data_IF_600989166564
#
_entry.id   IF_600989166564
#
_cell.length_a   1.000
_cell.length_b   1.000
_cell.length_c   1.000
_cell.angle_alpha   90.00
_cell.angle_beta   90.00
_cell.angle_gamma   90.00
#
_symmetry.space_group_name_H-M   'P 1'
#
loop_
_entity.id
_entity.type
_entity.pdbx_description
1 polymer ?
#
# COMPACT_ATOMS: atom_id res chain seq x y z
N UNK A 1 -3.61 8.25 47.91
CA UNK A 1 -3.13 7.99 46.65
C UNK A 1 -4.47 6.71 45.73
N UNK A 2 -5.82 7.19 45.55
CA UNK A 2 -6.46 6.65 44.18
C UNK A 2 -5.69 5.77 42.99
N UNK A 3 -5.53 4.01 43.03
CA UNK A 3 -5.35 3.84 41.91
C UNK A 3 -5.55 4.75 40.47
N UNK A 4 -6.40 5.38 40.41
CA UNK A 4 -7.19 6.19 39.53
C UNK A 4 -6.22 7.49 39.41
N UNK A 5 -5.23 8.25 40.43
CA UNK A 5 -4.69 9.53 40.72
C UNK A 5 -3.72 8.96 40.49
N UNK A 6 -2.69 7.65 40.53
CA UNK A 6 -1.86 7.05 40.33
C UNK A 6 -1.43 7.03 38.49
N UNK A 7 -2.30 6.37 37.93
CA UNK A 7 -3.04 6.16 36.53
C UNK A 7 -2.86 7.61 35.63
N UNK A 8 -3.19 8.33 36.15
CA UNK A 8 -3.60 10.08 35.61
C UNK A 8 -2.23 10.56 35.76
N UNK A 9 -1.57 10.59 37.06
CA UNK A 9 0.00 11.16 37.00
C UNK A 9 1.07 10.25 36.42
N UNK A 10 0.97 8.85 36.05
CA UNK A 10 1.51 8.38 35.20
C UNK A 10 1.49 8.95 33.77
N UNK A 11 -0.01 8.55 33.14
CA UNK A 11 -0.40 8.68 31.99
C UNK A 11 0.14 10.46 31.34
N UNK A 12 -0.51 11.64 32.29
CA UNK A 12 -0.53 12.70 32.11
C UNK A 12 0.84 13.40 31.14
N UNK A 13 1.93 12.76 31.21
CA UNK A 13 3.18 13.41 31.05
C UNK A 13 3.02 12.50 29.32
N UNK A 14 2.81 11.61 29.12
CA UNK A 14 2.68 10.73 27.77
C UNK A 14 1.48 11.25 27.05
N UNK A 15 0.65 11.50 27.66
CA UNK A 15 -0.23 12.55 26.87
C UNK A 15 -0.15 14.33 26.55
N UNK A 16 0.80 14.93 27.03
CA UNK A 16 1.19 15.95 27.12
C UNK A 16 2.54 15.63 25.51
N UNK A 17 3.16 14.44 25.55
CA UNK A 17 4.17 14.52 24.23
C UNK A 17 3.24 14.03 22.99
N UNK A 18 2.34 14.36 22.59
CA UNK A 18 1.01 13.72 21.93
C UNK A 18 0.68 14.97 21.44
N UNK A 19 1.57 15.85 21.21
CA UNK A 19 1.01 17.16 20.75
C UNK A 19 0.55 16.93 19.25
N UNK A 20 -0.43 17.67 18.69
CA UNK A 20 -1.03 17.86 16.98
C UNK A 20 0.35 17.60 16.07
N UNK A 21 1.33 18.26 16.63
CA UNK A 21 2.99 17.89 15.59
C UNK A 21 3.18 16.61 15.80
N UNK A 22 3.10 15.92 16.68
CA UNK A 22 3.86 14.44 17.08
C UNK A 22 3.21 14.09 16.15
N UNK A 23 1.74 13.76 16.93
CA UNK A 23 0.68 13.05 16.19
C UNK A 23 1.06 12.69 14.52
N UNK A 24 1.28 14.07 14.32
CA UNK A 24 1.16 14.15 12.81
C UNK A 24 2.83 13.30 12.21
N UNK A 25 3.57 13.74 13.22
CA UNK A 25 5.08 12.95 12.87
C UNK A 25 5.17 11.68 12.83
N UNK A 26 4.34 10.70 13.88
CA UNK A 26 4.07 9.63 13.89
C UNK A 26 3.32 9.09 12.68
N UNK A 27 2.30 9.45 12.48
CA UNK A 27 1.11 9.28 11.48
C UNK A 27 1.77 8.90 9.77
N UNK A 28 2.82 10.63 9.48
CA UNK A 28 3.60 10.24 8.77
C UNK A 28 5.04 9.07 8.52
N UNK A 29 5.31 8.38 9.73
CA UNK A 29 6.36 7.89 9.88
C UNK A 29 5.47 6.35 9.68
N UNK A 30 4.42 6.38 10.20
CA UNK A 30 3.37 5.24 10.25
C UNK A 30 3.02 4.97 8.66
N UNK A 31 2.27 5.73 7.79
CA UNK A 31 2.05 5.82 6.59
C UNK A 31 3.69 5.95 5.61
N UNK A 32 4.48 6.26 5.56
CA UNK A 32 5.60 5.87 4.83
C UNK A 32 5.94 4.32 5.03
N UNK A 33 6.23 3.81 6.18
CA UNK A 33 6.42 2.76 6.90
C UNK A 33 5.29 1.49 5.90
N UNK A 34 4.02 1.74 5.82
CA UNK A 34 3.40 1.03 5.39
C UNK A 34 3.41 1.05 3.74
N UNK A 35 3.59 2.24 2.80
CA UNK A 35 3.83 2.65 1.43
C UNK A 35 5.00 1.50 1.46
N UNK A 36 6.20 1.57 2.29
CA UNK A 36 6.92 0.56 2.36
C UNK A 36 6.92 -0.73 1.35
N UNK A 37 6.26 -1.51 2.95
CA UNK A 37 5.88 -2.44 2.69
C UNK A 37 4.44 -3.13 1.51
N UNK A 38 3.80 -2.01 1.34
CA UNK A 38 2.84 -2.17 0.17
C UNK A 38 3.21 -1.74 -1.35
N UNK A 39 4.81 -1.61 -1.46
CA UNK A 39 5.55 -1.50 -2.46
C UNK A 39 6.25 -2.73 -2.85
N UNK A 40 6.59 -3.31 -1.69
CA UNK A 40 7.81 -4.49 -1.70
C UNK A 40 6.53 -5.82 -2.30
N UNK A 41 5.39 -5.75 -1.39
CA UNK A 41 4.60 -6.87 -1.62
C UNK A 41 4.37 -6.99 -3.84
N UNK A 42 3.93 -5.48 -3.99
CA UNK A 42 4.15 -4.85 -5.51
C UNK A 42 5.13 -5.52 -6.44
N UNK A 43 6.52 -5.08 -5.76
CA UNK A 43 7.59 -5.88 -6.10
C UNK A 43 7.51 -7.15 -6.26
N UNK A 44 7.27 -7.50 -5.44
CA UNK A 44 7.35 -9.59 -5.16
C UNK A 44 6.23 -10.11 -5.94
N UNK A 45 4.92 -8.89 -6.73
CA UNK A 45 3.78 -9.23 -7.31
C UNK A 45 3.09 -9.98 -6.57
N UNK A 46 3.02 -10.23 -5.05
CA UNK A 46 2.26 -10.60 -4.46
C UNK A 46 0.86 -9.63 -3.76
N UNK A 47 -0.34 -10.19 -3.18
CA UNK A 47 -1.20 -9.58 -2.77
C UNK A 47 -1.05 -9.42 -0.87
N UNK A 48 -1.50 -8.12 -0.34
CA UNK A 48 -0.53 -7.72 1.10
C UNK A 48 -0.69 -9.87 1.78
N UNK A 49 -1.83 -10.14 1.78
CA UNK A 49 -1.40 -12.04 2.04
C UNK A 49 -0.73 -12.82 1.74
N UNK A 50 0.82 -12.31 0.82
CA UNK A 50 1.76 -13.06 0.67
C UNK A 50 1.46 -14.13 -0.64
N UNK A 51 0.07 -13.92 -1.01
CA UNK A 51 -0.30 -14.74 -1.98
C UNK A 51 0.35 -14.66 -3.66
N UNK A 52 0.72 -15.10 -5.00
CA UNK A 52 0.71 -14.50 -5.84
C UNK A 52 -0.56 -14.19 -6.63
N UNK A 53 -0.19 -13.02 -7.03
CA UNK A 53 -1.43 -11.97 -7.96
C UNK A 53 -1.29 -13.26 -9.24
N UNK A 54 -2.57 -13.39 -10.00
CA UNK A 54 -3.31 -14.11 -10.90
C UNK A 54 -1.95 -13.46 -12.25
N UNK A 55 -1.42 -14.30 -12.97
CA UNK A 55 -0.83 -13.90 -14.57
C UNK A 55 -1.07 -12.73 -15.19
N UNK A 56 -0.98 -11.96 -15.76
CA UNK A 56 -1.65 -11.81 -16.84
C UNK A 56 -1.75 -12.42 -18.29
N UNK A 57 -2.95 -12.57 -19.05
CA UNK A 57 -3.80 -13.78 -19.83
C UNK A 57 -2.27 -13.14 -21.13
N UNK A 58 -1.58 -14.24 -21.56
CA UNK A 58 -0.59 -14.31 -22.46
C UNK A 58 -0.91 -14.19 -24.12
N UNK A 59 -0.46 -13.23 -24.72
CA UNK A 59 -1.31 -12.64 -25.70
C UNK A 59 -0.55 -13.30 -27.12
N UNK A 60 -0.81 -14.83 -27.30
CA UNK A 60 -1.04 -15.03 -28.43
C UNK A 60 -0.22 -14.97 -29.51
N UNK A 61 -0.87 -13.56 -30.21
CA UNK A 61 -0.31 -12.90 -31.50
C UNK A 61 1.06 -12.01 -31.21
N UNK A 62 1.39 -12.01 -29.75
CA UNK A 62 2.84 -11.40 -29.71
C UNK A 62 4.20 -12.79 -29.51
N UNK A 63 3.35 -13.99 -28.80
CA UNK A 63 4.54 -15.01 -29.13
C UNK A 63 4.37 -15.31 -30.60
N UNK A 64 3.92 -15.61 -31.24
CA UNK A 64 3.62 -16.02 -32.66
C UNK A 64 4.85 -15.07 -33.34
N UNK A 65 4.58 -13.68 -33.36
CA UNK A 65 5.89 -12.86 -34.03
C UNK A 65 7.18 -13.13 -33.49
N UNK A 66 7.26 -13.57 -32.36
CA UNK A 66 8.53 -13.27 -31.14
C UNK A 66 9.53 -14.20 -31.18
N UNK A 67 9.57 -15.65 -31.99
CA UNK A 67 10.64 -16.32 -31.59
C UNK A 67 12.11 -16.62 -31.74
N UNK A 68 11.60 -15.25 -32.21
CA UNK A 68 13.96 -15.20 -32.39
C UNK A 68 14.23 -14.32 -31.16
N UNK A 69 13.47 -13.70 -30.19
CA UNK A 69 13.54 -12.81 -29.49
C UNK A 69 13.24 -13.39 -28.05
N UNK A 70 13.28 -14.85 -27.83
CA UNK A 70 12.81 -15.02 -26.52
C UNK A 70 13.57 -15.21 -25.22
N UNK A 71 14.30 -14.69 -25.42
CA UNK A 71 15.56 -14.30 -24.20
C UNK A 71 15.01 -12.46 -23.74
N UNK A 72 14.50 -11.67 -24.39
CA UNK A 72 14.60 -10.35 -24.02
C UNK A 72 13.56 -9.68 -23.40
N UNK A 73 12.56 -9.81 -23.75
CA UNK A 73 11.34 -8.95 -22.84
C UNK A 73 10.34 -9.99 -21.52
N UNK A 74 10.83 -10.73 -20.87
CA UNK A 74 9.83 -11.26 -19.89
C UNK A 74 8.70 -10.18 -19.78
N UNK A 75 7.16 -9.96 -19.67
CA UNK A 75 6.78 -9.01 -19.13
C UNK A 75 6.91 -8.37 -18.09
N UNK A 76 6.87 -7.18 -18.52
CA UNK A 76 7.10 -6.33 -17.09
C UNK A 76 6.57 -6.37 -15.78
N UNK A 77 7.19 -6.46 -14.86
CA UNK A 77 5.99 -6.56 -13.87
C UNK A 77 4.74 -5.91 -13.80
N UNK A 78 4.01 -6.57 -13.05
CA UNK A 78 2.75 -5.57 -13.07
C UNK A 78 2.75 -4.45 -12.34
N UNK A 79 2.39 -3.60 -12.35
CA UNK A 79 2.05 -2.21 -11.59
C UNK A 79 3.44 -1.67 -11.01
N UNK A 80 4.27 -1.68 -11.85
CA UNK A 80 5.60 -1.01 -11.52
C UNK A 80 5.59 0.44 -11.71
N UNK A 81 4.30 1.37 -12.76
CA UNK A 81 4.28 2.79 -12.37
C UNK A 81 3.77 2.91 -10.99
N UNK A 82 2.12 2.25 -10.69
CA UNK A 82 1.24 2.60 -9.76
C UNK A 82 2.70 2.55 -8.40
N UNK A 83 3.10 1.82 -8.15
CA UNK A 83 3.63 2.06 -6.67
C UNK A 83 5.19 3.26 -6.71
N UNK A 84 4.89 4.11 -7.66
CA UNK A 84 5.98 5.37 -7.43
C UNK A 84 5.39 6.13 -7.07
N UNK A 85 5.77 7.25 -6.33
CA UNK A 85 6.02 8.11 -5.18
C UNK A 85 4.89 9.32 -5.65
N UNK A 86 4.88 9.54 -7.06
CA UNK A 86 3.99 10.19 -7.81
C UNK A 86 2.50 9.53 -7.81
N UNK A 87 2.40 8.28 -7.95
CA UNK A 87 1.43 7.55 -7.80
C UNK A 87 0.32 7.30 -6.62
N UNK A 88 1.76 6.71 -6.31
CA UNK A 88 1.01 6.06 -4.05
C UNK A 88 1.64 7.22 -3.12
N UNK A 89 0.84 8.09 -2.41
CA UNK A 89 1.31 9.07 -1.95
C UNK A 89 0.64 8.08 -0.40
N UNK A 90 1.95 8.48 0.72
CA UNK A 90 1.69 8.89 2.12
C UNK A 90 1.97 9.98 2.43
N UNK A 91 1.21 9.97 3.12
CA UNK A 91 0.44 11.22 4.23
C UNK A 91 0.26 10.95 5.71
N UNK A 92 0.55 11.55 6.19
CA UNK A 92 0.20 11.87 7.94
C UNK A 92 -0.63 13.30 8.19
N UNK A 93 -1.69 12.98 8.91
CA UNK A 93 -2.85 13.90 9.55
C UNK A 93 -2.75 13.94 10.90
N UNK A 94 -3.60 14.72 11.58
CA UNK A 94 -3.11 14.62 12.74
C UNK A 94 -3.95 13.76 13.31
N UNK A 95 -4.64 13.22 12.97
CA UNK A 95 -5.50 11.70 13.46
C UNK A 95 -5.28 10.58 12.91
N UNK A 96 -4.77 10.88 11.32
CA UNK A 96 -5.28 9.77 10.40
C UNK A 96 -3.46 9.74 9.80
N UNK A 97 -3.32 8.02 9.23
CA UNK A 97 -1.69 8.14 8.37
C UNK A 97 -2.37 7.31 7.42
N UNK A 98 -2.45 7.53 5.86
CA UNK A 98 -3.05 7.66 4.71
C UNK A 98 -1.81 7.55 3.89
N UNK A 99 -2.51 6.19 3.60
CA UNK A 99 -2.06 5.40 2.14
C UNK A 99 -2.80 5.38 0.76
N UNK A 100 -2.66 6.01 0.02
CA UNK A 100 -3.65 6.28 -1.10
C UNK A 100 -2.70 6.79 -2.78
N UNK A 101 -3.75 5.95 -4.14
CA UNK A 101 -3.47 6.24 -4.80
C UNK A 101 -4.49 8.02 -5.07
N UNK A 102 -3.54 8.24 -6.43
CA UNK A 102 -3.49 9.80 -6.90
C UNK A 102 -4.08 9.80 -7.98
N UNK A 103 -4.71 10.59 -8.79
CA UNK A 103 -5.29 10.82 -10.14
C UNK A 103 -5.66 9.42 -10.30
N UNK A 104 -5.13 9.25 -11.93
CA UNK A 104 -5.65 8.26 -12.96
C UNK A 104 -5.10 6.96 -12.43
N UNK A 105 -3.93 7.10 -11.71
CA UNK A 105 -3.64 5.46 -10.81
C UNK A 105 -5.00 5.12 -9.54
N UNK A 106 -5.36 6.11 -9.14
CA UNK A 106 -6.14 5.90 -8.21
C UNK A 106 -7.47 4.83 -8.64
N UNK A 107 -8.18 4.75 -10.23
CA UNK A 107 -9.19 4.66 -10.98
C UNK A 107 -8.54 2.83 -11.33
N UNK A 108 -6.93 2.98 -12.19
CA UNK A 108 -6.62 1.79 -12.38
C UNK A 108 -6.47 0.53 -11.21
N UNK A 109 -6.08 1.16 -9.79
CA UNK A 109 -5.86 0.60 -9.00
C UNK A 109 -7.31 -0.36 -8.14
N UNK A 110 -8.15 0.84 -8.11
CA UNK A 110 -9.23 0.27 -8.03
C UNK A 110 -10.07 -1.12 -8.48
N UNK A 111 -9.41 -0.99 -9.77
CA UNK A 111 -10.04 -1.53 -10.71
C UNK A 111 -9.39 -3.10 -10.55
N UNK A 112 -8.55 -3.20 -10.01
CA UNK A 112 -7.40 -4.65 -10.43
C UNK A 112 -7.60 -4.80 -9.02
N UNK A 113 -7.35 -3.68 -7.61
CA UNK A 113 -8.18 -4.30 -6.03
C UNK A 113 -9.01 -5.09 -6.34
N UNK A 114 -10.21 -4.51 -6.71
CA UNK A 114 -11.61 -5.50 -6.09
C UNK A 114 -11.99 -5.85 -7.03
N UNK A 115 -11.21 -6.35 -8.43
CA UNK A 115 -11.54 -7.16 -9.45
C UNK A 115 -12.77 -6.87 -10.61
N UNK A 116 -12.43 -5.34 -10.79
CA UNK A 116 -13.49 -4.71 -11.25
C UNK A 116 -13.97 -4.82 -13.00
N UNK A 117 -14.91 -4.50 -13.79
CA UNK A 117 -14.96 -4.13 -15.77
C UNK A 117 -13.92 -2.74 -15.65
N UNK A 118 -13.67 -2.95 -16.38
CA UNK A 118 -12.91 -1.25 -17.55
C UNK A 118 -12.46 -1.77 -18.58
N UNK A 119 -12.51 -0.53 -19.07
CA UNK A 119 -12.53 -0.89 -21.10
C UNK A 119 -10.63 -1.14 -21.10
N UNK A 120 -10.12 -1.89 -22.35
CA UNK A 120 -8.69 -2.39 -22.18
C UNK A 120 -8.07 -1.11 -22.98
N UNK A 121 -8.41 -0.23 -23.72
CA UNK A 121 -8.01 0.81 -24.51
C UNK A 121 -9.67 1.62 -24.59
N UNK A 122 -9.24 3.13 -24.66
CA UNK A 122 -10.35 3.88 -25.04
C UNK A 122 -11.17 3.59 -26.34
N UNK A 123 -12.35 3.68 -25.90
CA UNK A 123 -13.35 3.01 -26.84
C UNK A 123 -13.40 1.14 -27.74
N UNK A 124 -12.84 0.90 -26.39
CA UNK A 124 -12.14 -0.44 -26.68
C UNK A 124 -13.33 -1.64 -25.83
N UNK A 125 -12.71 -2.85 -26.18
CA UNK A 125 -13.82 -4.11 -25.95
C UNK A 125 -13.43 -3.60 -24.09
N UNK A 126 -14.68 -3.71 -23.66
CA UNK A 126 -14.17 -4.23 -21.63
C UNK A 126 -13.63 -5.66 -21.73
N UNK A 127 -13.05 -5.61 -20.25
CA UNK A 127 -12.63 -6.65 -19.46
C UNK A 127 -12.69 -6.48 -18.02
N UNK A 128 -13.12 -8.23 -17.40
CA UNK A 128 -13.55 -8.13 -15.95
C UNK A 128 -12.10 -8.46 -15.51
N UNK A 129 -11.19 -7.58 -14.92
CA UNK A 129 -9.91 -7.64 -14.21
C UNK A 129 -10.04 -8.74 -13.16
N UNK A 130 -9.12 -9.90 -12.73
CA UNK A 130 -9.11 -10.43 -11.89
C UNK A 130 -8.49 -9.79 -10.69
N UNK A 131 -9.36 -9.88 -9.32
CA UNK A 131 -8.56 -9.08 -8.32
C UNK A 131 -7.43 -9.45 -7.60
N UNK A 132 -6.68 -7.90 -7.44
CA UNK A 132 -5.38 -8.17 -7.22
C UNK A 132 -5.27 -7.01 -5.78
N UNK A 133 -5.58 -7.12 -4.65
CA UNK A 133 -5.28 -6.34 -3.80
C UNK A 133 -3.88 -6.13 -3.58
N UNK A 134 -3.91 -4.56 -3.50
CA UNK A 134 -3.01 -3.84 -3.98
C UNK A 134 -1.85 -2.84 -2.36
N UNK A 135 -2.96 -2.90 -2.09
CA UNK A 135 -3.20 -2.34 -0.31
C UNK A 135 -3.95 -3.17 0.11
N UNK A 136 -2.88 -3.29 1.73
CA UNK A 136 -3.61 -4.19 3.13
C UNK A 136 -2.93 -3.76 3.82
N UNK A 137 -3.25 -4.13 5.16
CA UNK A 137 -2.44 -3.88 6.71
C UNK A 137 -2.33 -5.43 7.41
N UNK A 138 -1.48 -6.16 6.73
CA UNK A 138 -1.25 -7.31 7.46
C UNK A 138 -1.06 -7.68 9.08
N UNK A 139 -0.89 -8.73 9.37
CA UNK A 139 -0.46 -9.18 10.80
C UNK A 139 0.86 -8.41 11.11
N UNK A 140 2.12 -8.63 10.59
CA UNK A 140 3.52 -7.85 10.42
C UNK A 140 3.01 -6.46 11.00
N UNK A 141 2.91 -5.80 9.66
CA UNK A 141 2.48 -4.24 9.60
C UNK A 141 1.87 -3.53 11.06
N UNK A 142 0.49 -4.62 11.41
CA UNK A 142 -0.11 -4.48 12.46
C UNK A 142 0.97 -4.37 13.74
N UNK A 143 1.35 -5.45 13.70
CA UNK A 143 2.79 -4.97 15.20
C UNK A 143 3.30 -4.29 14.61
N UNK A 144 4.21 -3.99 13.42
CA UNK A 144 5.56 -2.83 13.40
C UNK A 144 4.30 -1.54 13.84
N UNK A 145 3.12 -1.37 13.43
CA UNK A 145 2.72 -0.52 13.47
C UNK A 145 2.55 0.22 14.95
N UNK A 146 2.34 -0.85 15.63
CA UNK A 146 2.12 -1.44 17.31
C UNK A 146 3.77 -0.70 18.14
N UNK A 147 4.68 -1.25 17.26
CA UNK A 147 6.01 -0.77 18.46
C UNK A 147 6.25 0.68 17.81
N UNK A 148 5.80 1.34 16.43
CA UNK A 148 5.95 2.61 15.95
C UNK A 148 5.62 3.59 17.14
N UNK A 149 3.95 3.05 17.15
CA UNK A 149 2.77 4.01 18.47
C UNK A 149 3.93 4.08 19.80
N UNK A 150 4.38 3.03 19.99
CA UNK A 150 4.90 2.51 21.68
C UNK A 150 6.16 3.28 21.64
N UNK A 151 7.23 2.60 20.46
CA UNK A 151 8.19 3.44 20.52
C UNK A 151 8.38 5.05 20.74
N UNK A 152 7.13 5.88 20.17
CA UNK A 152 6.98 7.07 20.00
C UNK A 152 6.69 7.86 21.55
N UNK A 153 5.85 7.17 22.41
CA UNK A 153 5.26 7.70 23.40
C UNK A 153 6.43 7.07 24.61
N UNK A 154 7.01 6.49 24.15
CA UNK A 154 8.36 5.89 25.06
C UNK A 154 9.75 7.19 24.89
N UNK A 155 9.55 7.70 24.17
CA UNK A 155 10.93 8.69 23.97
C UNK A 155 10.11 9.85 24.66
#
# INVERSE_FOLDING_TARGET
MDDLQRLEEWLSPLLAKLTDAERRGLAREVARDLRAANVATMRAQQAPDGMPWEPRKPNALREARGAVRRNAKKSAPMFQKLRAAKHLKAQGLTDEAVLQFVGRADRIARVHHFGLEDRVKPGGPTYRYPARPLLGITEAQMVRIQELVLTHLSR
#
